data_IF_227030194317
#
_entry.id   IF_227030194317
#
_cell.length_a   1.000
_cell.length_b   1.000
_cell.length_c   1.000
_cell.angle_alpha   90.00
_cell.angle_beta   90.00
_cell.angle_gamma   90.00
#
_symmetry.space_group_name_H-M   'P 1'
#
loop_
_entity.id
_entity.type
_entity.pdbx_description
1 polymer ?
#
# COMPACT_ATOMS: atom_id res chain seq x y z
N UNK A 1 2.24 -7.54 -10.77
CA UNK A 1 3.04 -6.44 -10.42
C UNK A 1 4.70 -6.72 -10.83
N UNK A 2 5.58 -6.15 -11.40
CA UNK A 2 6.39 -5.83 -11.47
C UNK A 2 7.17 -5.28 -10.17
N UNK A 3 8.52 -5.25 -9.97
CA UNK A 3 9.13 -4.66 -9.44
C UNK A 3 9.07 -2.55 -10.56
N UNK A 4 9.52 -2.95 -11.16
CA UNK A 4 9.73 -1.92 -12.53
C UNK A 4 8.48 -1.00 -12.33
N UNK A 5 7.23 -1.61 -12.62
CA UNK A 5 5.89 -1.07 -12.43
C UNK A 5 6.09 -0.29 -11.41
N UNK A 6 5.97 -0.66 -9.84
CA UNK A 6 6.30 0.25 -8.96
C UNK A 6 7.16 0.99 -8.66
N UNK A 7 8.66 1.42 -9.22
CA UNK A 7 9.02 2.38 -9.92
C UNK A 7 8.52 3.14 -10.34
N UNK A 8 8.44 2.83 -11.57
CA UNK A 8 7.98 3.97 -12.70
C UNK A 8 6.70 4.57 -11.96
N UNK A 9 5.68 3.55 -11.35
CA UNK A 9 4.15 4.63 -10.73
C UNK A 9 5.26 5.50 -9.48
N UNK A 10 6.58 4.88 -8.98
CA UNK A 10 6.84 6.03 -7.66
C UNK A 10 7.68 7.53 -8.74
N UNK A 11 8.04 6.96 -9.69
CA UNK A 11 8.79 8.42 -10.02
C UNK A 11 7.57 9.32 -11.00
N UNK A 12 6.53 8.70 -11.12
CA UNK A 12 5.48 9.87 -11.44
C UNK A 12 4.57 10.81 -10.10
N UNK A 13 4.88 9.92 -9.42
CA UNK A 13 4.09 10.24 -8.35
C UNK A 13 5.61 11.49 -7.55
N UNK A 14 6.51 11.24 -7.39
CA UNK A 14 7.43 12.61 -7.14
C UNK A 14 7.40 13.85 -8.19
N UNK A 15 7.27 13.37 -9.75
CA UNK A 15 7.13 14.37 -10.29
C UNK A 15 5.96 15.13 -10.27
N UNK A 16 4.78 14.71 -9.94
CA UNK A 16 3.40 15.20 -9.71
C UNK A 16 3.75 16.66 -8.59
N UNK A 17 3.44 17.71 -8.96
CA UNK A 17 3.93 19.10 -8.07
C UNK A 17 2.50 18.98 -7.15
N UNK A 18 1.31 18.29 -7.44
CA UNK A 18 0.04 18.57 -6.75
C UNK A 18 0.07 16.96 -5.65
N UNK A 19 1.42 16.37 -5.40
CA UNK A 19 1.50 14.85 -5.05
C UNK A 19 1.24 15.36 -3.45
N UNK A 20 0.71 14.72 -2.64
CA UNK A 20 0.78 14.86 -0.87
C UNK A 20 2.04 13.32 -0.35
N UNK A 21 2.70 13.54 0.02
CA UNK A 21 3.25 12.38 0.89
C UNK A 21 2.38 11.20 1.90
N UNK A 22 1.16 12.08 2.28
CA UNK A 22 0.27 12.52 3.79
C UNK A 22 -0.79 11.47 2.65
N UNK A 23 -1.03 11.35 1.96
CA UNK A 23 -2.31 11.00 0.94
C UNK A 23 -2.57 9.45 1.97
N UNK A 24 -3.85 9.06 2.08
CA UNK A 24 -4.36 7.88 2.31
C UNK A 24 -4.45 6.94 0.99
N UNK A 25 -4.19 5.61 1.44
CA UNK A 25 -3.66 4.89 0.29
C UNK A 25 -4.58 3.59 -0.02
N UNK A 26 -5.46 3.06 -0.47
CA UNK A 26 -6.03 1.42 -0.55
C UNK A 26 -4.67 0.88 -1.61
N UNK A 27 -4.29 0.03 -1.90
CA UNK A 27 -4.09 -1.12 -2.19
C UNK A 27 -4.93 -2.29 -2.34
N UNK A 28 -5.70 -2.02 -3.61
CA UNK A 28 -6.63 -3.43 -3.76
C UNK A 28 -5.79 -4.60 -4.70
N UNK A 29 -5.42 -5.64 -3.95
CA UNK A 29 -4.61 -6.83 -4.81
C UNK A 29 -5.21 -8.11 -5.23
N UNK A 30 -6.47 -7.97 -5.01
CA UNK A 30 -7.36 -9.09 -5.06
C UNK A 30 -7.43 -9.90 -6.21
N UNK A 31 -7.22 -9.14 -7.47
CA UNK A 31 -6.88 -9.72 -8.47
C UNK A 31 -5.43 -10.03 -9.30
N UNK A 32 -4.45 -9.57 -8.18
CA UNK A 32 -2.96 -10.12 -8.24
C UNK A 32 -2.92 -11.30 -8.08
N UNK A 33 -2.49 -12.20 -8.95
CA UNK A 33 -2.30 -13.53 -9.03
C UNK A 33 -1.01 -14.20 -8.74
N UNK A 34 0.23 -13.16 -9.08
CA UNK A 34 1.61 -13.42 -8.84
C UNK A 34 2.42 -12.51 -8.18
N UNK A 35 3.51 -12.43 -7.75
CA UNK A 35 4.44 -11.90 -6.82
C UNK A 35 5.96 -11.93 -7.82
N UNK A 36 5.79 -11.18 -8.98
CA UNK A 36 7.09 -11.30 -9.84
C UNK A 36 7.95 -10.08 -8.85
N UNK A 37 8.17 -9.98 -7.92
CA UNK A 37 9.03 -9.27 -7.22
C UNK A 37 10.07 -10.15 -6.72
N UNK A 38 11.49 -10.11 -6.51
CA UNK A 38 12.34 -10.88 -5.47
C UNK A 38 12.50 -10.25 -4.20
N UNK A 39 12.66 -11.05 -2.95
CA UNK A 39 12.73 -10.52 -2.02
C UNK A 39 13.69 -9.40 -1.49
N UNK A 40 14.67 -9.55 -2.11
CA UNK A 40 15.82 -8.42 -2.45
C UNK A 40 15.17 -7.26 -3.07
N UNK A 41 14.62 -6.74 -3.62
CA UNK A 41 13.51 -5.96 -4.44
C UNK A 41 12.55 -5.47 -3.16
N UNK A 42 12.04 -6.24 -3.31
CA UNK A 42 10.82 -6.32 -1.62
C UNK A 42 11.06 -5.23 -0.61
N UNK A 43 12.15 -5.43 -0.34
CA UNK A 43 13.34 -4.94 0.33
C UNK A 43 13.22 -3.49 0.26
N UNK A 44 14.04 -3.33 -1.24
CA UNK A 44 14.21 -2.08 -1.55
C UNK A 44 13.41 -1.41 -1.62
N UNK A 45 11.86 -1.64 -2.36
CA UNK A 45 10.41 -0.86 -2.77
C UNK A 45 10.24 -0.56 -1.12
N UNK A 46 10.31 -1.57 -0.22
CA UNK A 46 9.78 -1.14 1.22
C UNK A 46 10.35 0.21 1.79
N UNK A 47 11.87 0.08 1.99
CA UNK A 47 12.67 1.48 2.12
C UNK A 47 12.52 2.44 1.10
N UNK A 48 12.39 2.50 -0.23
CA UNK A 48 12.38 3.58 -0.80
C UNK A 48 11.00 4.24 -1.23
N UNK A 49 9.76 4.18 -0.38
CA UNK A 49 8.52 4.55 -0.14
C UNK A 49 8.75 6.37 -0.67
N UNK A 50 7.53 7.04 -1.36
CA UNK A 50 7.88 8.41 -1.39
C UNK A 50 6.52 8.53 -0.55
N UNK A 51 6.08 7.97 0.33
CA UNK A 51 4.77 7.88 1.27
C UNK A 51 5.64 8.64 2.78
N UNK A 52 4.75 9.80 3.22
CA UNK A 52 4.92 10.06 4.62
C UNK A 52 4.93 8.85 5.72
N UNK A 53 5.69 9.32 6.83
CA UNK A 53 5.21 8.40 8.31
C UNK A 53 4.28 7.85 8.41
N UNK A 54 2.88 8.73 8.45
CA UNK A 54 1.95 9.19 8.65
C UNK A 54 1.39 8.87 7.48
N UNK A 55 1.26 8.48 6.53
CA UNK A 55 0.26 8.15 5.26
C UNK A 55 -0.39 6.74 6.00
N UNK A 56 -1.65 6.28 5.83
CA UNK A 56 -2.44 5.45 6.02
C UNK A 56 -2.32 4.90 4.96
N UNK A 57 -1.76 3.22 5.02
CA UNK A 57 -1.61 2.40 3.98
C UNK A 57 -2.78 1.28 4.25
N UNK A 58 -3.51 1.05 3.08
CA UNK A 58 -4.20 -0.09 3.69
C UNK A 58 -4.12 -1.49 2.06
N UNK A 59 -3.76 -2.17 2.47
CA UNK A 59 -3.32 -3.59 1.54
C UNK A 59 -4.47 -4.53 1.73
N UNK A 60 -5.09 -5.39 0.75
CA UNK A 60 -5.86 -6.21 0.86
C UNK A 60 -5.65 -7.05 -0.28
N UNK A 61 -4.96 -8.41 0.58
CA UNK A 61 -4.23 -9.33 0.26
C UNK A 61 -5.00 -10.54 -0.54
N UNK A 62 -5.17 -11.11 -1.57
CA UNK A 62 -5.55 -12.07 -2.34
C UNK A 62 -5.24 -13.47 -1.74
N UNK A 63 -4.11 -13.73 -0.96
CA UNK A 63 -4.16 -14.73 -0.70
C UNK A 63 -3.22 -14.67 0.88
N UNK A 64 -3.27 -16.31 1.56
CA UNK A 64 -2.54 -16.38 3.10
C UNK A 64 -0.87 -15.88 2.33
N UNK A 65 -0.29 -16.20 1.71
CA UNK A 65 0.81 -16.38 1.05
C UNK A 65 1.10 -14.48 0.98
N UNK A 66 0.61 -13.50 -0.06
CA UNK A 66 0.16 -12.45 0.21
C UNK A 66 0.19 -11.78 1.31
N UNK A 67 -0.93 -12.10 2.06
CA UNK A 67 -0.88 -11.71 3.59
C UNK A 67 0.26 -11.56 4.02
N UNK A 68 1.09 -12.54 4.23
CA UNK A 68 2.30 -13.12 5.33
C UNK A 68 3.52 -12.19 4.05
N UNK A 69 3.81 -11.84 3.12
CA UNK A 69 4.87 -11.15 2.12
C UNK A 69 4.31 -9.25 2.63
N UNK A 70 3.02 -9.01 2.52
CA UNK A 70 2.93 -8.16 2.60
C UNK A 70 3.03 -7.32 3.90
N UNK A 71 2.85 -7.97 4.88
CA UNK A 71 3.58 -7.92 6.56
C UNK A 71 5.04 -7.89 6.56
N UNK A 72 5.47 -8.59 6.09
CA UNK A 72 7.01 -8.55 5.68
C UNK A 72 7.37 -7.45 4.89
N UNK A 73 6.58 -6.51 3.91
CA UNK A 73 6.92 -5.23 3.89
C UNK A 73 7.12 -4.21 4.57
N UNK A 74 5.84 -4.44 5.25
CA UNK A 74 4.97 -3.47 6.57
C UNK A 74 6.28 -3.39 7.44
N UNK A 75 6.87 -4.52 7.48
CA UNK A 75 8.65 -4.48 8.41
C UNK A 75 9.30 -3.67 8.11
N UNK A 76 9.42 -3.94 6.59
CA UNK A 76 10.93 -3.32 6.39
C UNK A 76 10.28 -1.75 5.43
N UNK A 77 9.10 -1.15 5.82
CA UNK A 77 8.67 0.07 5.66
C UNK A 77 9.26 0.93 5.89
N UNK A 78 9.39 1.96 5.53
CA UNK A 78 9.77 3.43 6.72
C UNK A 78 8.22 3.96 7.81
N UNK A 79 6.73 3.41 6.92
CA UNK A 79 5.87 3.56 7.77
C UNK A 79 6.01 3.56 9.04
N UNK A 80 5.17 4.07 9.76
CA UNK A 80 4.64 3.86 11.37
C UNK A 80 3.89 2.63 11.06
N UNK A 81 3.99 1.27 12.16
CA UNK A 81 3.05 0.89 12.19
C UNK A 81 1.58 1.05 12.28
N UNK A 82 1.19 1.93 13.09
CA UNK A 82 -0.11 2.53 13.24
C UNK A 82 -0.61 3.17 12.05
N UNK A 83 -0.09 3.16 10.81
CA UNK A 83 -0.52 3.69 10.10
C UNK A 83 -0.41 3.07 8.75
N UNK A 84 0.26 1.57 9.02
CA UNK A 84 0.67 0.37 8.02
C UNK A 84 -0.88 -1.01 8.60
N UNK A 85 -1.44 -1.28 7.62
CA UNK A 85 -2.12 -2.44 7.75
C UNK A 85 -2.57 -2.97 6.49
N UNK A 86 -2.66 -4.71 6.60
CA UNK A 86 -2.83 -5.78 6.08
C UNK A 86 -4.15 -6.33 5.93
N UNK A 87 -5.04 -6.45 5.35
CA UNK A 87 -6.25 -6.54 5.31
C UNK A 87 -6.95 -8.10 4.50
N UNK A 88 -7.60 -8.70 4.72
CA UNK A 88 -8.15 -9.88 3.87
C UNK A 88 -9.48 -9.46 2.97
N UNK A 89 -9.97 -8.00 3.88
CA UNK A 89 -11.75 -7.97 3.16
C UNK A 89 -11.20 -6.64 2.80
N UNK A 90 -12.09 -6.35 1.69
CA UNK A 90 -11.84 -4.63 0.87
C UNK A 90 -12.53 -3.74 2.08
N UNK A 91 -14.07 -4.26 2.30
CA UNK A 91 -14.82 -3.37 2.86
C UNK A 91 -13.94 -2.96 4.70
N UNK A 92 -13.37 -4.08 5.08
CA UNK A 92 -12.55 -3.58 6.39
C UNK A 92 -10.99 -2.48 6.23
N UNK A 93 -10.66 -2.83 4.85
CA UNK A 93 -9.69 -1.67 4.73
C UNK A 93 -10.51 -0.23 4.34
N UNK A 94 -11.77 0.00 3.38
CA UNK A 94 -12.20 1.12 3.46
C UNK A 94 -12.67 1.55 4.59
N UNK A 95 -13.14 1.04 5.27
CA UNK A 95 -13.81 1.43 6.54
C UNK A 95 -12.44 2.47 7.40
N UNK A 96 -11.24 1.41 7.42
CA UNK A 96 -10.13 1.88 8.33
C UNK A 96 -9.35 2.89 7.54
N UNK A 97 -9.76 3.66 6.56
CA UNK A 97 -9.43 4.44 5.81
C UNK A 97 -10.42 5.73 5.68
N UNK A 98 -11.52 5.23 6.58
CA UNK A 98 -12.50 6.01 6.43
C UNK A 98 -13.48 6.11 5.07
N UNK A 99 -13.28 5.62 4.31
CA UNK A 99 -13.96 5.46 2.74
C UNK A 99 -15.03 5.47 3.44
N UNK A 100 -16.07 5.04 4.02
CA UNK A 100 -17.13 4.40 4.26
C UNK A 100 -18.45 5.25 5.18
N UNK A 101 -17.32 6.89 4.94
CA UNK A 101 -18.75 7.87 5.55
C UNK A 101 -19.37 8.30 4.26
N UNK A 102 -20.08 7.79 3.47
CA UNK A 102 -21.37 7.90 2.47
C UNK A 102 -22.61 7.16 3.75
N UNK A 103 -22.11 8.07 4.55
CA UNK A 103 -23.64 8.36 5.40
C UNK A 103 -24.18 9.76 4.78
N UNK A 104 -24.07 10.34 3.57
CA UNK A 104 -25.16 11.60 3.86
C UNK A 104 -24.88 12.69 3.87
N UNK A 105 -24.19 13.36 2.68
CA UNK A 105 -24.62 15.05 2.85
C UNK A 105 -26.41 14.54 2.82
N UNK A 106 -26.64 15.28 3.89
CA UNK A 106 -28.01 15.76 4.20
C UNK A 106 -27.80 17.05 4.84
#
# INVERSE_FOLDING_TARGET
MSADDVRKMRANLREDEAFSSDLYLLFDMLDNTEFGISPSEFRELAAESPMGKQSRRAYVAPSELAFGLLRIFAGHSLADPAYFRVFRDLAEARLWLGLDEDKGLA
#
